data_IF_580568777652
#
_entry.id   IF_580568777652
#
_cell.length_a   1.000
_cell.length_b   1.000
_cell.length_c   1.000
_cell.angle_alpha   90.00
_cell.angle_beta   90.00
_cell.angle_gamma   90.00
#
_symmetry.space_group_name_H-M   'P 1'
#
loop_
_entity.id
_entity.type
_entity.pdbx_description
1 polymer ?
#
# COMPACT_ATOMS: atom_id res chain seq x y z
N UNK A 1 31.38 -1.36 10.92
CA UNK A 1 30.96 -0.84 10.94
C UNK A 1 30.01 -2.17 10.14
N UNK A 2 28.44 -2.28 11.03
CA UNK A 2 27.81 -3.06 10.10
C UNK A 2 27.34 -2.24 8.80
N UNK A 3 26.99 -2.64 7.65
CA UNK A 3 26.60 -2.44 6.48
C UNK A 3 25.44 -1.78 6.71
N UNK A 4 25.17 -0.76 6.06
CA UNK A 4 24.35 0.19 6.09
C UNK A 4 23.33 -0.57 5.62
N UNK A 5 21.58 -0.87 6.05
CA UNK A 5 20.43 -1.85 5.36
C UNK A 5 20.15 -1.02 4.36
N UNK A 6 20.06 -1.86 2.87
CA UNK A 6 19.45 -1.31 2.13
C UNK A 6 18.06 -0.73 2.42
N UNK A 7 17.15 0.62 1.58
CA UNK A 7 15.84 0.57 1.90
C UNK A 7 15.21 -0.82 1.20
N UNK A 8 13.93 -0.97 1.83
CA UNK A 8 12.85 -1.47 1.16
C UNK A 8 12.30 -1.18 -0.34
N UNK A 9 12.48 0.29 0.10
CA UNK A 9 11.39 1.12 -1.09
C UNK A 9 12.78 1.94 -1.13
N UNK A 10 12.77 2.97 -2.23
CA UNK A 10 13.58 4.48 -2.80
C UNK A 10 13.00 4.41 -3.74
N UNK A 11 12.57 6.33 -3.48
CA UNK A 11 12.59 7.04 -4.34
C UNK A 11 13.27 8.24 -4.49
N UNK A 12 13.66 8.44 -5.80
CA UNK A 12 14.79 9.49 -5.57
C UNK A 12 14.64 10.39 -7.50
N UNK A 13 13.75 11.82 -6.82
CA UNK A 13 13.60 13.03 -8.15
C UNK A 13 12.26 11.96 -8.31
N UNK A 14 11.63 11.47 -8.23
CA UNK A 14 10.35 10.82 -9.55
C UNK A 14 9.54 11.95 -9.75
N UNK A 15 9.25 11.95 -11.13
CA UNK A 15 8.45 13.26 -11.53
C UNK A 15 7.73 12.01 -12.74
N UNK A 16 6.80 12.72 -12.78
CA UNK A 16 5.11 12.11 -13.75
C UNK A 16 4.15 13.18 -14.42
N UNK A 17 4.33 12.83 -15.61
CA UNK A 17 2.83 13.71 -15.81
C UNK A 17 1.85 12.74 -17.17
N UNK A 18 0.99 12.83 -16.97
CA UNK A 18 -0.20 12.32 -17.60
C UNK A 18 -0.52 12.99 -18.93
N UNK A 19 -0.74 11.93 -19.96
CA UNK A 19 -0.82 12.57 -21.03
C UNK A 19 -1.74 13.40 -21.53
N UNK A 20 -2.79 14.18 -21.16
CA UNK A 20 -3.43 15.13 -20.85
C UNK A 20 -2.91 16.93 -20.27
N UNK A 21 -0.63 16.08 -19.86
CA UNK A 21 -0.71 17.56 -19.26
C UNK A 21 -1.04 18.01 -17.87
N UNK A 22 -0.94 17.00 -16.87
CA UNK A 22 -1.62 17.17 -15.43
C UNK A 22 -0.12 16.36 -15.08
N UNK A 23 0.29 17.26 -14.16
CA UNK A 23 2.15 17.15 -13.53
C UNK A 23 1.23 16.43 -12.31
N UNK A 24 1.15 15.20 -12.13
CA UNK A 24 1.00 14.39 -11.29
C UNK A 24 2.32 14.44 -10.05
N UNK A 25 3.35 14.16 -10.31
CA UNK A 25 4.67 13.99 -9.40
C UNK A 25 5.74 15.10 -9.80
N UNK A 26 6.59 15.56 -8.47
CA UNK A 26 6.91 16.58 -9.21
C UNK A 26 8.37 16.81 -8.29
N UNK A 27 8.61 15.93 -8.56
CA UNK A 27 10.25 15.22 -7.94
C UNK A 27 10.29 14.69 -6.24
N UNK A 28 9.33 13.89 -6.35
CA UNK A 28 9.20 12.65 -5.21
C UNK A 28 10.15 12.34 -4.90
N UNK A 29 10.79 12.50 -3.62
CA UNK A 29 12.12 11.73 -2.85
C UNK A 29 11.90 10.96 -1.46
N UNK A 30 11.88 9.73 -1.23
CA UNK A 30 11.97 9.52 0.11
C UNK A 30 12.55 7.84 0.38
N UNK A 31 12.86 7.34 1.65
CA UNK A 31 12.90 6.15 1.08
C UNK A 31 12.43 5.14 2.55
N UNK A 32 12.17 3.99 2.56
CA UNK A 32 11.64 2.91 3.22
C UNK A 32 12.40 2.13 4.17
N UNK A 33 12.37 1.77 5.12
CA UNK A 33 13.67 0.59 5.38
C UNK A 33 12.50 -0.40 5.65
N UNK A 34 13.14 -1.87 5.41
CA UNK A 34 12.76 -2.98 6.36
C UNK A 34 12.03 -3.08 7.33
N UNK A 35 10.44 -3.52 7.36
CA UNK A 35 9.70 -3.59 8.41
C UNK A 35 8.85 -2.23 8.71
N UNK A 36 9.63 -0.74 8.60
CA UNK A 36 8.91 0.42 8.57
C UNK A 36 6.98 0.11 8.49
N UNK A 37 6.37 0.48 8.71
CA UNK A 37 4.83 0.95 8.68
C UNK A 37 5.14 2.27 8.26
N UNK A 38 4.93 2.67 7.27
CA UNK A 38 4.63 4.27 6.59
C UNK A 38 3.15 4.89 6.18
N UNK A 39 3.08 5.63 6.51
CA UNK A 39 1.35 6.55 6.47
C UNK A 39 1.95 7.83 5.01
N UNK A 40 1.65 7.32 4.03
CA UNK A 40 1.09 8.71 2.77
C UNK A 40 0.06 9.48 3.09
N UNK A 41 0.28 10.66 3.52
CA UNK A 41 -0.67 11.14 3.43
C UNK A 41 -1.33 12.77 2.69
N UNK A 42 -1.91 13.51 2.59
CA UNK A 42 -2.38 14.24 1.59
C UNK A 42 -3.66 14.73 1.27
N UNK A 43 -4.03 15.58 0.39
CA UNK A 43 -5.17 15.92 0.20
C UNK A 43 -5.84 14.61 -1.10
N UNK A 44 -6.93 14.89 -1.33
CA UNK A 44 -7.50 13.98 -2.76
C UNK A 44 -6.79 15.15 -3.71
N UNK A 45 -6.14 14.24 -5.00
CA UNK A 45 -5.02 14.76 -6.47
C UNK A 45 -3.97 15.41 -5.77
N UNK A 46 -3.36 14.37 -4.77
CA UNK A 46 -2.14 15.30 -4.26
C UNK A 46 -1.21 14.77 -5.08
N UNK A 47 -1.59 13.36 -5.79
CA UNK A 47 -0.48 12.54 -6.45
C UNK A 47 -0.49 10.96 -5.42
N UNK A 48 -1.05 10.98 -4.25
CA UNK A 48 -0.73 9.51 -3.75
C UNK A 48 -0.83 8.28 -4.63
N UNK A 49 -2.10 7.99 -4.97
CA UNK A 49 -2.41 6.85 -6.10
C UNK A 49 -1.43 6.62 -7.34
N UNK A 50 -1.12 7.63 -8.31
CA UNK A 50 -0.26 7.95 -8.99
C UNK A 50 1.54 7.58 -8.35
N UNK A 51 1.16 7.57 -7.46
CA UNK A 51 3.06 7.66 -6.37
C UNK A 51 2.89 5.98 -6.96
N UNK A 52 1.64 5.42 -5.97
CA UNK A 52 1.49 3.36 -5.71
C UNK A 52 1.72 3.13 -6.95
N UNK A 53 1.22 3.42 -7.82
CA UNK A 53 1.34 2.49 -9.44
C UNK A 53 2.73 2.24 -9.62
N UNK A 54 3.79 4.33 -9.56
CA UNK A 54 4.98 3.65 -9.89
C UNK A 54 5.94 2.20 -9.28
N UNK A 55 4.98 1.92 -8.10
CA UNK A 55 6.42 0.92 -6.74
C UNK A 55 6.04 -0.71 -7.25
N UNK A 56 5.38 -0.30 -7.99
CA UNK A 56 4.93 -2.20 -8.62
C UNK A 56 5.09 -2.19 -10.30
N UNK A 57 5.39 -0.53 -10.97
CA UNK A 57 5.73 -1.15 -12.50
C UNK A 57 4.63 -0.78 -13.39
N UNK A 58 3.40 0.01 -12.84
CA UNK A 58 2.18 -0.24 -13.32
C UNK A 58 2.03 1.40 -14.41
N UNK A 59 2.93 2.09 -13.46
CA UNK A 59 3.37 3.75 -14.05
C UNK A 59 4.77 3.84 -14.24
N UNK A 60 5.59 4.23 -15.27
CA UNK A 60 5.01 4.38 -16.54
C UNK A 60 4.65 3.44 -17.36
N UNK A 61 3.46 3.43 -18.65
CA UNK A 61 3.31 2.73 -19.15
C UNK A 61 4.65 2.36 -20.46
N UNK A 62 5.50 3.38 -20.05
CA UNK A 62 6.86 2.69 -20.45
C UNK A 62 7.72 2.90 -19.80
N UNK A 63 8.36 1.90 -19.21
CA UNK A 63 9.87 1.92 -18.53
C UNK A 63 10.75 2.36 -19.44
N UNK A 64 11.69 3.88 -18.81
CA UNK A 64 12.77 4.12 -19.17
C UNK A 64 14.06 3.74 -18.83
N UNK A 65 13.69 3.08 -17.83
CA UNK A 65 14.60 2.64 -16.65
C UNK A 65 15.24 3.67 -16.19
N UNK A 66 14.65 4.91 -15.80
CA UNK A 66 15.38 6.28 -15.00
C UNK A 66 16.01 6.20 -13.63
N UNK A 67 15.61 4.45 -13.70
CA UNK A 67 15.93 4.52 -12.01
C UNK A 67 15.53 4.86 -10.64
N UNK A 68 14.39 5.80 -11.19
CA UNK A 68 13.88 6.99 -9.99
C UNK A 68 12.83 5.92 -8.89
N UNK A 69 12.73 4.87 -8.88
CA UNK A 69 12.53 3.63 -8.11
C UNK A 69 13.06 2.39 -8.09
N UNK A 70 13.52 2.25 -6.40
CA UNK A 70 14.23 0.92 -6.20
C UNK A 70 13.61 -0.02 -5.50
N UNK A 71 13.44 -1.25 -5.53
CA UNK A 71 13.09 -1.97 -4.51
C UNK A 71 14.01 -2.91 -3.64
N UNK A 72 14.41 -3.00 -2.84
CA UNK A 72 15.73 -3.56 -2.19
C UNK A 72 17.04 -3.18 -2.90
N UNK A 73 16.86 -1.57 -3.16
CA UNK A 73 18.33 -0.93 -4.15
C UNK A 73 18.10 -1.61 -5.37
N UNK A 74 17.17 -2.36 -5.94
CA UNK A 74 17.38 -2.82 -7.45
C UNK A 74 16.39 -1.81 -8.09
N UNK A 75 17.10 -0.96 -9.26
CA UNK A 75 15.89 -0.52 -9.87
C UNK A 75 14.85 -0.82 -10.87
N UNK A 76 13.65 -0.34 -11.19
CA UNK A 76 12.72 -0.80 -11.71
C UNK A 76 12.42 -0.93 -12.76
N UNK A 77 13.14 -1.91 -13.67
CA UNK A 77 13.34 -1.87 -15.24
C UNK A 77 12.39 -2.75 -15.81
N UNK A 78 12.25 -2.91 -17.06
CA UNK A 78 11.21 -3.87 -17.89
C UNK A 78 11.63 -5.41 -17.97
N UNK A 79 13.05 -5.66 -17.65
CA UNK A 79 13.49 -6.93 -17.40
C UNK A 79 13.10 -7.50 -16.06
N UNK A 80 13.15 -6.83 -14.93
CA UNK A 80 12.79 -7.18 -13.44
C UNK A 80 11.12 -7.11 -13.24
N UNK A 81 10.23 -6.62 -13.79
CA UNK A 81 9.17 -6.67 -13.50
C UNK A 81 8.00 -7.57 -12.74
N UNK A 82 8.33 -8.58 -13.19
CA UNK A 82 7.91 -9.88 -12.69
C UNK A 82 8.29 -10.23 -11.16
N UNK A 83 9.97 -9.91 -11.15
CA UNK A 83 10.39 -9.90 -9.53
C UNK A 83 9.83 -8.68 -8.95
N UNK A 84 9.74 -7.71 -9.29
CA UNK A 84 9.14 -6.36 -8.44
C UNK A 84 7.46 -6.73 -8.10
N UNK A 85 7.29 -7.35 -8.75
CA UNK A 85 5.33 -7.47 -9.05
C UNK A 85 5.12 -8.42 -7.87
N UNK A 86 6.15 -9.28 -7.52
CA UNK A 86 6.58 -10.38 -6.60
C UNK A 86 6.90 -10.22 -5.18
N UNK A 87 7.99 -8.66 -5.39
CA UNK A 87 8.40 -8.30 -3.73
C UNK A 87 6.93 -7.40 -3.31
N UNK A 88 5.95 -6.38 -4.10
CA UNK A 88 5.71 -5.62 -3.88
C UNK A 88 4.00 -6.02 -4.40
N UNK A 89 3.40 -6.08 -3.34
CA UNK A 89 2.10 -6.41 -3.60
C UNK A 89 0.85 -4.91 -2.94
N UNK A 90 0.37 -4.55 -3.89
CA UNK A 90 -0.46 -3.54 -4.45
C UNK A 90 -1.94 -4.43 -4.11
N UNK A 91 -2.75 -3.33 -3.28
CA UNK A 91 -3.87 -3.43 -2.27
C UNK A 91 -4.63 -2.01 -3.35
N UNK A 92 -5.66 -2.09 -3.94
CA UNK A 92 -6.44 -0.64 -4.83
C UNK A 92 -7.28 -0.57 -3.74
N UNK A 93 -7.54 0.96 -4.39
CA UNK A 93 -8.78 1.80 -3.37
C UNK A 93 -10.45 0.85 -3.44
N UNK A 94 -11.11 0.85 -4.83
CA UNK A 94 -11.73 -0.68 -5.15
C UNK A 94 -11.65 -1.34 -5.03
N UNK A 95 -12.14 -2.68 -4.46
CA UNK A 95 -11.77 -4.19 -4.69
C UNK A 95 -12.30 -4.82 -6.01
N UNK A 96 -13.71 -3.86 -6.17
CA UNK A 96 -13.65 -4.34 -7.79
C UNK A 96 -13.25 -3.76 -8.83
N UNK A 97 -11.71 -2.80 -8.53
CA UNK A 97 -11.08 -3.11 -9.23
C UNK A 97 -9.71 -4.10 -9.89
N UNK A 98 -10.09 -4.85 -8.72
CA UNK A 98 -9.05 -5.80 -7.95
C UNK A 98 -9.40 -7.05 -8.91
N UNK A 99 -10.79 -7.74 -7.96
CA UNK A 99 -11.42 -8.88 -7.93
C UNK A 99 -11.76 -9.08 -9.32
N UNK A 100 -11.70 -10.18 -10.23
CA UNK A 100 -11.85 -10.64 -11.56
C UNK A 100 -11.94 -11.78 -12.01
N UNK A 101 -11.97 -12.78 -11.30
CA UNK A 101 -11.98 -14.12 -11.51
C UNK A 101 -13.49 -14.55 -10.66
N UNK A 102 -14.44 -15.75 -11.25
CA UNK A 102 -15.88 -15.93 -10.52
C UNK A 102 -15.64 -16.38 -9.28
N UNK A 103 -14.52 -17.20 -8.78
CA UNK A 103 -14.45 -17.29 -7.00
C UNK A 103 -13.33 -16.64 -6.44
N UNK A 104 -13.24 -16.64 -5.04
CA UNK A 104 -12.57 -16.65 -4.57
C UNK A 104 -11.19 -17.03 -4.47
N UNK A 105 -11.30 -18.67 -4.80
CA UNK A 105 -9.87 -19.46 -4.72
C UNK A 105 -9.23 -18.82 -6.03
N UNK A 106 -10.45 -19.00 -7.33
CA UNK A 106 -9.31 -18.44 -8.43
C UNK A 106 -8.53 -17.06 -8.28
N UNK A 107 -9.54 -16.22 -7.59
CA UNK A 107 -8.77 -14.81 -7.83
C UNK A 107 -7.48 -14.78 -7.16
N UNK A 108 -7.74 -15.59 -5.65
CA UNK A 108 -6.78 -15.42 -4.72
C UNK A 108 -5.38 -16.51 -5.22
N UNK A 109 -5.75 -17.31 -6.10
CA UNK A 109 -4.66 -18.37 -6.89
C UNK A 109 -3.91 -17.65 -8.46
N UNK A 110 -4.38 -16.30 -8.39
CA UNK A 110 -4.03 -15.93 -9.99
C UNK A 110 -2.75 -15.20 -9.94
N UNK A 111 -2.45 -14.88 -8.47
CA UNK A 111 -0.74 -14.20 -8.36
C UNK A 111 -0.02 -15.49 -8.37
N UNK A 112 0.12 -16.50 -7.28
CA UNK A 112 0.74 -17.69 -7.31
C UNK A 112 0.71 -18.73 -8.26
N UNK A 113 -0.04 -18.80 -9.32
CA UNK A 113 -0.12 -19.25 -10.68
C UNK A 113 0.52 -18.50 -11.76
N UNK A 114 0.67 -17.00 -11.69
CA UNK A 114 1.50 -16.32 -12.65
C UNK A 114 3.26 -16.55 -12.22
N UNK A 115 3.35 -17.11 -10.60
CA UNK A 115 4.56 -17.30 -10.58
C UNK A 115 5.14 -18.67 -10.21
N UNK A 116 4.38 -19.46 -10.93
CA UNK A 116 4.85 -20.53 -11.30
C UNK A 116 3.91 -22.02 -9.96
N UNK A 117 3.04 -21.67 -9.20
CA UNK A 117 2.64 -22.63 -8.35
C UNK A 117 1.37 -23.55 -9.39
N UNK A 118 1.36 -25.06 -8.71
CA UNK A 118 0.32 -25.62 -9.43
C UNK A 118 -0.10 -26.69 -8.32
N UNK A 119 -1.28 -27.59 -8.44
CA UNK A 119 -1.84 -28.70 -7.75
C UNK A 119 -1.81 -28.00 -6.33
N UNK A 120 -1.30 -29.05 -5.17
CA UNK A 120 -1.37 -29.12 -3.98
C UNK A 120 -0.63 -27.95 -3.50
N UNK A 121 0.35 -27.46 -3.50
CA UNK A 121 0.54 -26.43 -3.43
C UNK A 121 0.16 -25.31 -3.32
N UNK A 122 -0.58 -24.91 -4.52
CA UNK A 122 -1.62 -24.07 -4.69
C UNK A 122 -2.18 -23.78 -3.86
N UNK A 123 -3.26 -24.84 -3.71
CA UNK A 123 -3.89 -25.01 -2.73
C UNK A 123 -3.87 -24.63 -1.79
N UNK A 124 -2.52 -25.17 -1.23
CA UNK A 124 -2.05 -24.49 -0.01
C UNK A 124 -2.17 -23.06 0.50
N UNK A 125 -1.37 -22.81 -0.63
CA UNK A 125 -1.16 -21.12 0.11
C UNK A 125 -2.32 -20.54 -0.42
N UNK A 126 -3.24 -20.80 -1.08
CA UNK A 126 -4.48 -20.33 -1.38
C UNK A 126 -5.38 -20.09 0.32
N UNK A 127 -5.78 -21.46 0.50
CA UNK A 127 -6.22 -21.43 1.93
C UNK A 127 -5.23 -21.16 2.87
N UNK A 128 -4.01 -21.07 3.26
CA UNK A 128 -3.33 -20.29 4.17
C UNK A 128 -3.42 -18.61 4.00
N UNK A 129 -3.64 -18.10 2.98
CA UNK A 129 -3.86 -16.83 2.09
C UNK A 129 -5.31 -16.62 3.16
N UNK A 130 -6.09 -17.12 2.74
CA UNK A 130 -8.01 -17.17 2.84
C UNK A 130 -7.74 -16.83 4.49
N UNK A 131 -7.11 -18.02 5.14
CA UNK A 131 -6.64 -18.21 6.64
C UNK A 131 -6.50 -16.74 7.26
N UNK A 132 -5.50 -16.89 6.84
CA UNK A 132 -4.65 -15.22 6.90
C UNK A 132 -5.72 -14.06 7.31
N UNK A 133 -6.37 -13.48 6.37
CA UNK A 133 -7.56 -12.10 6.15
C UNK A 133 -8.70 -12.79 7.30
N UNK A 134 -8.98 -13.77 7.64
CA UNK A 134 -10.18 -14.53 8.01
C UNK A 134 -11.54 -14.96 7.10
N UNK A 135 -10.86 -15.37 5.99
CA UNK A 135 -12.20 -16.08 5.06
C UNK A 135 -11.65 -17.93 4.86
N UNK A 136 -11.29 -17.98 5.53
CA UNK A 136 -11.35 -19.58 5.93
C UNK A 136 -12.49 -20.11 5.20
N UNK A 137 -12.39 -21.37 4.61
CA UNK A 137 -13.46 -22.03 3.48
C UNK A 137 -14.60 -21.31 2.88
N UNK A 138 -13.56 -19.86 2.21
CA UNK A 138 -14.54 -18.80 1.22
C UNK A 138 -14.16 -19.41 -0.03
N UNK A 139 -13.60 -20.10 -0.22
CA UNK A 139 -12.69 -20.26 -1.94
C UNK A 139 -13.39 -20.47 -2.51
N UNK A 140 -14.50 -21.24 -2.41
CA UNK A 140 -15.66 -21.80 -3.35
C UNK A 140 -16.79 -20.45 -3.73
N UNK A 141 -16.68 -19.63 -2.90
CA UNK A 141 -17.92 -18.67 -3.07
C UNK A 141 -17.78 -17.55 -4.24
N UNK A 142 -18.40 -17.15 -5.06
CA UNK A 142 -18.39 -16.13 -5.98
C UNK A 142 -18.11 -14.67 -5.16
N UNK A 143 -16.86 -14.45 -6.11
CA UNK A 143 -16.58 -12.72 -5.49
C UNK A 143 -17.85 -11.71 -5.40
N UNK A 144 -18.47 -12.05 -6.41
CA UNK A 144 -19.63 -11.05 -6.24
C UNK A 144 -21.00 -10.99 -5.41
N UNK A 145 -20.82 -12.23 -4.45
CA UNK A 145 -21.87 -12.43 -3.50
C UNK A 145 -20.77 -11.97 -1.98
N UNK A 146 -19.85 -11.61 -2.31
CA UNK A 146 -18.71 -10.98 -0.93
C UNK A 146 -19.89 -9.41 -0.38
N UNK A 147 -19.71 -9.61 1.03
CA UNK A 147 -19.76 -7.52 1.19
C UNK A 147 -18.56 -7.08 1.05
N UNK A 148 -18.68 -5.84 1.29
CA UNK A 148 -17.29 -5.15 0.81
C UNK A 148 -16.31 -5.23 1.70
N UNK A 149 -16.08 -5.26 2.68
CA UNK A 149 -15.09 -5.89 3.92
C UNK A 149 -14.54 -7.73 3.36
N UNK A 150 -15.51 -8.33 3.25
CA UNK A 150 -15.10 -9.55 2.50
C UNK A 150 -14.38 -9.79 1.33
N UNK A 151 -14.79 -9.14 0.02
CA UNK A 151 -14.14 -8.21 -0.78
C UNK A 151 -12.30 -7.84 -0.37
N UNK A 152 -12.77 -6.74 0.26
CA UNK A 152 -11.11 -6.05 1.03
C UNK A 152 -10.08 -7.37 1.24
N UNK A 153 -11.13 -8.34 2.23
CA UNK A 153 -9.81 -9.46 2.76
C UNK A 153 -9.52 -10.15 1.61
N UNK A 154 -10.62 -10.27 -0.18
CA UNK A 154 -10.58 -11.69 -0.85
C UNK A 154 -8.89 -10.91 -1.29
N UNK A 155 -9.15 -9.57 -2.12
CA UNK A 155 -8.08 -8.23 -2.52
C UNK A 155 -7.05 -8.87 -1.58
N UNK A 156 -7.00 -8.61 -0.46
CA UNK A 156 -5.56 -8.39 0.21
C UNK A 156 -4.87 -10.05 0.36
N UNK A 157 -5.63 -11.00 0.48
CA UNK A 157 -5.32 -12.65 0.61
C UNK A 157 -4.85 -12.67 -0.78
N UNK A 158 -5.32 -12.43 -2.21
CA UNK A 158 -4.97 -12.48 -3.20
C UNK A 158 -3.49 -11.68 -3.35
N UNK A 159 -2.91 -10.63 -2.13
CA UNK A 159 -1.65 -10.39 -2.70
C UNK A 159 -0.62 -10.90 -1.61
N UNK A 160 -1.47 -11.18 -0.36
CA UNK A 160 -0.41 -12.48 0.48
C UNK A 160 -0.13 -13.46 0.04
N UNK A 161 -0.61 -14.41 -0.58
CA UNK A 161 -0.33 -15.24 -1.53
C UNK A 161 0.53 -15.31 -2.17
N UNK A 162 1.06 -13.86 -2.62
CA UNK A 162 2.30 -13.96 -3.64
C UNK A 162 3.67 -13.49 -2.58
N UNK A 163 3.42 -13.47 -1.15
CA UNK A 163 4.40 -13.23 -0.07
C UNK A 163 5.34 -12.35 -0.03
N UNK A 164 4.73 -11.11 -0.58
CA UNK A 164 5.45 -9.26 -0.88
C UNK A 164 6.33 -9.65 -0.06
N UNK A 165 7.34 -8.89 0.32
CA UNK A 165 8.27 -7.90 1.01
C UNK A 165 7.80 -6.51 1.58
N UNK A 166 7.23 -6.18 0.27
CA UNK A 166 6.43 -4.60 0.46
C UNK A 166 5.04 -4.87 0.58
N UNK A 167 4.20 -3.93 1.01
CA UNK A 167 2.56 -4.11 0.95
C UNK A 167 3.04 -2.52 0.43
N UNK A 168 1.83 -2.20 -0.44
CA UNK A 168 1.66 -0.65 -1.03
C UNK A 168 0.20 -1.02 -0.92
N UNK A 169 -0.77 0.18 0.11
CA UNK A 169 -2.15 -0.16 0.25
C UNK A 169 -2.75 1.07 0.08
N UNK A 170 -3.68 1.14 -0.89
CA UNK A 170 -4.38 2.52 -0.99
C UNK A 170 -5.95 2.56 -0.57
N UNK A 171 -5.78 3.30 0.05
CA UNK A 171 -7.20 3.74 1.46
C UNK A 171 -7.87 2.67 1.56
N UNK A 172 -7.10 1.63 2.12
CA UNK A 172 -7.71 0.29 2.70
C UNK A 172 -8.66 0.37 3.44
N UNK A 173 -9.03 1.33 4.10
CA UNK A 173 -10.35 1.56 5.01
C UNK A 173 -11.61 1.61 4.48
N UNK A 174 -11.17 2.44 3.17
CA UNK A 174 -12.28 2.68 2.70
C UNK A 174 -13.65 2.33 2.37
N UNK A 175 -14.75 2.41 2.94
CA UNK A 175 -16.10 1.45 2.75
C UNK A 175 -16.27 0.87 3.66
N UNK A 176 -15.45 0.85 4.72
CA UNK A 176 -15.34 -0.50 6.06
C UNK A 176 -16.09 0.60 7.28
N UNK A 177 -16.89 0.08 7.48
CA UNK A 177 -17.48 0.26 9.21
C UNK A 177 -16.74 0.13 10.00
N UNK A 178 -16.89 0.81 11.26
CA UNK A 178 -16.18 0.79 12.52
C UNK A 178 -15.70 -0.08 12.82
N UNK A 179 -16.42 -1.82 12.72
CA UNK A 179 -15.90 -2.55 13.17
C UNK A 179 -14.55 -3.47 12.07
N UNK A 180 -14.99 -3.68 10.89
CA UNK A 180 -14.13 -3.75 9.70
C UNK A 180 -12.70 -3.42 9.93
N UNK A 181 -12.84 -1.68 9.93
CA UNK A 181 -11.50 -0.81 10.17
C UNK A 181 -10.75 -1.23 11.35
N UNK A 182 -11.54 -1.85 12.48
CA UNK A 182 -10.44 -2.62 13.77
C UNK A 182 -9.77 -3.96 13.20
N UNK A 183 -10.87 -4.56 12.64
CA UNK A 183 -10.36 -6.21 12.48
C UNK A 183 -8.81 -5.80 11.17
N UNK A 184 -9.63 -4.82 10.63
CA UNK A 184 -8.51 -4.75 9.18
C UNK A 184 -6.96 -3.93 9.46
N UNK A 185 -7.01 -3.39 10.69
CA UNK A 185 -6.22 -2.60 11.34
C UNK A 185 -4.96 -4.02 11.84
N UNK A 186 -5.81 -4.87 12.81
CA UNK A 186 -5.29 -5.81 13.44
C UNK A 186 -4.35 -6.85 12.70
N UNK A 187 -5.31 -7.39 11.35
CA UNK A 187 -4.89 -7.64 10.32
C UNK A 187 -3.07 -7.09 9.49
N UNK A 188 -3.18 -5.67 9.64
CA UNK A 188 -2.50 -5.72 8.91
C UNK A 188 -0.92 -5.19 10.38
N UNK A 189 -1.34 -4.86 11.43
CA UNK A 189 -0.51 -5.56 12.16
C UNK A 189 0.27 -6.85 12.71
N UNK A 190 -0.52 -7.61 12.34
CA UNK A 190 0.17 -8.95 12.23
C UNK A 190 1.15 -9.40 10.88
N UNK A 191 0.73 -8.56 9.98
CA UNK A 191 1.98 -8.71 8.65
C UNK A 191 3.36 -7.99 8.75
N UNK A 192 3.96 -9.25 9.01
CA UNK A 192 5.77 -8.39 8.83
C UNK A 192 6.02 -7.81 8.03
N UNK A 193 5.53 -7.64 6.87
CA UNK A 193 6.08 -6.63 5.09
C UNK A 193 6.21 -5.42 5.67
N UNK A 194 6.99 -5.01 5.13
CA UNK A 194 7.15 -2.99 5.17
C UNK A 194 5.72 -2.67 4.46
N UNK A 195 5.33 -1.78 4.85
CA UNK A 195 3.73 -1.13 4.65
C UNK A 195 4.07 0.12 4.04
N UNK A 196 3.83 0.59 2.94
CA UNK A 196 3.06 2.01 2.53
C UNK A 196 1.81 1.90 2.79
N UNK A 197 0.97 2.88 3.01
CA UNK A 197 -0.73 3.01 3.30
C UNK A 197 -0.61 4.47 2.96
N UNK A 198 -1.24 4.94 1.53
CA UNK A 198 -1.56 6.06 1.37
C UNK A 198 -3.12 5.89 2.13
N UNK A 199 -3.66 7.03 2.58
CA UNK A 199 -5.27 7.62 3.19
C UNK A 199 -5.15 8.78 3.51
N UNK A 200 -6.31 9.38 3.39
CA UNK A 200 -6.65 10.62 4.23
C UNK A 200 -7.42 10.49 5.52
N UNK A 201 -7.24 9.24 6.15
CA UNK A 201 -7.58 9.07 7.66
C UNK A 201 -6.40 9.05 8.31
N UNK A 202 -6.40 10.19 9.23
CA UNK A 202 -5.41 10.72 9.91
C UNK A 202 -5.34 9.63 11.15
N UNK A 203 -6.29 9.66 11.91
CA UNK A 203 -6.58 8.97 12.68
C UNK A 203 -6.30 7.48 13.08
N UNK A 204 -6.69 7.04 11.59
CA UNK A 204 -5.96 5.31 11.27
C UNK A 204 -4.38 5.21 10.91
N UNK A 205 -4.02 6.39 10.67
CA UNK A 205 -2.65 6.56 10.28
C UNK A 205 -1.57 6.95 11.46
N UNK A 206 -2.67 7.55 13.28
CA UNK A 206 -1.75 7.98 13.80
C UNK A 206 -1.56 6.39 14.77
N UNK A 207 -2.51 6.01 14.55
CA UNK A 207 -3.08 4.31 15.31
C UNK A 207 -2.06 3.41 14.88
N UNK A 208 -1.70 3.01 13.28
CA UNK A 208 -0.55 2.11 12.93
C UNK A 208 0.47 2.71 12.46
N UNK A 209 0.88 3.90 11.75
CA UNK A 209 1.95 4.51 11.28
C UNK A 209 3.10 5.03 12.16
N UNK A 210 3.90 4.35 12.08
CA UNK A 210 5.32 5.32 13.28
C UNK A 210 5.62 6.33 12.54
N UNK A 211 5.38 6.34 11.04
CA UNK A 211 5.94 7.53 10.53
C UNK A 211 4.99 8.12 9.50
N UNK A 212 5.00 9.40 8.81
CA UNK A 212 4.31 9.63 7.59
C UNK A 212 4.74 10.44 7.12
N UNK A 213 4.41 10.60 5.23
CA UNK A 213 5.00 11.12 4.58
C UNK A 213 3.74 12.03 4.12
N UNK A 214 3.79 13.44 3.83
CA UNK A 214 2.73 13.98 3.60
C UNK A 214 3.17 14.93 2.09
N UNK A 215 1.80 14.48 1.13
CA UNK A 215 1.81 14.65 -0.43
C UNK A 215 1.09 15.72 -0.59
N UNK A 216 1.62 17.11 -1.11
CA UNK A 216 0.80 18.00 -1.59
C UNK A 216 1.31 18.40 -3.00
N UNK A 217 0.25 18.34 -3.81
CA UNK A 217 0.43 19.11 -4.96
C UNK A 217 1.66 18.14 -5.90
N UNK A 218 1.77 17.03 -5.69
CA UNK A 218 2.32 15.91 -6.54
C UNK A 218 4.28 16.17 -5.66
N UNK A 219 4.03 16.73 -4.32
CA UNK A 219 5.75 17.31 -3.60
C UNK A 219 5.65 16.98 -2.25
N UNK A 220 6.31 15.88 -1.76
CA UNK A 220 6.91 16.12 -0.58
C UNK A 220 6.73 17.13 0.67
N UNK A 221 6.07 17.56 1.37
CA UNK A 221 5.94 18.57 2.08
C UNK A 221 5.96 18.71 3.19
N UNK A 222 6.29 16.99 4.11
CA UNK A 222 6.44 16.81 5.48
C UNK A 222 6.91 15.34 5.35
N UNK A 223 8.12 14.81 6.02
CA UNK A 223 8.62 13.26 6.27
C UNK A 223 8.85 13.38 7.82
N UNK A 224 8.42 12.85 8.38
CA UNK A 224 8.41 12.66 10.11
C UNK A 224 7.95 11.63 10.92
N UNK A 225 8.49 11.39 12.37
CA UNK A 225 7.51 10.72 12.96
C UNK A 225 5.95 10.78 13.20
N UNK A 226 4.94 10.41 12.84
CA UNK A 226 3.70 10.25 12.99
C UNK A 226 2.97 11.71 14.01
N UNK A 227 3.40 11.57 14.92
CA UNK A 227 3.26 12.45 16.20
C UNK A 227 3.93 13.92 15.59
N UNK A 228 4.88 13.78 15.44
CA UNK A 228 6.04 15.03 14.92
C UNK A 228 5.00 15.87 13.78
N UNK A 229 5.06 15.17 13.38
CA UNK A 229 4.44 15.82 11.56
C UNK A 229 2.86 16.44 11.72
N UNK A 230 1.46 15.39 12.30
CA UNK A 230 0.68 15.86 12.40
C UNK A 230 0.49 16.87 13.77
N UNK A 231 0.91 16.66 14.78
CA UNK A 231 1.27 17.64 15.34
C UNK A 231 1.18 19.25 15.33
N UNK A 232 1.49 19.49 14.00
CA UNK A 232 2.02 21.01 13.35
C UNK A 232 0.33 21.21 12.55
N UNK A 233 0.01 21.33 13.73
CA UNK A 233 -1.34 22.35 12.94
C UNK A 233 -1.54 23.20 11.74
N UNK A 234 -0.59 24.04 12.15
CA UNK A 234 -0.68 25.10 10.77
C UNK A 234 0.42 24.57 9.64
N UNK A 235 0.75 23.93 9.83
CA UNK A 235 1.66 22.83 8.54
C UNK A 235 0.19 22.12 7.62
N UNK A 236 -0.38 21.32 8.99
CA UNK A 236 -1.32 20.32 8.33
C UNK A 236 -2.37 21.18 7.73
N UNK A 237 -3.17 22.27 8.36
CA UNK A 237 -4.05 23.57 7.63
C UNK A 237 -3.54 24.16 6.20
N UNK A 238 -2.29 24.43 6.08
CA UNK A 238 -2.01 24.64 4.82
C UNK A 238 -1.51 23.57 3.50
N UNK A 239 -1.66 22.41 4.01
CA UNK A 239 -1.73 21.22 3.48
C UNK A 239 -2.87 20.62 2.67
N UNK A 240 -4.37 21.25 3.29
CA UNK A 240 -5.39 20.69 3.30
C UNK A 240 -5.79 19.46 4.49
N UNK A 241 -5.18 19.14 5.24
CA UNK A 241 -5.23 18.53 6.35
C UNK A 241 -5.66 19.36 7.57
N UNK A 242 -6.05 18.40 8.67
CA UNK A 242 -6.64 18.86 9.71
C UNK A 242 -6.08 17.96 11.18
N UNK A 243 -5.16 18.59 11.81
CA UNK A 243 -5.08 17.78 12.96
C UNK A 243 -6.27 16.81 13.50
N UNK A 244 -5.17 15.23 13.87
CA UNK A 244 -6.34 14.42 14.43
C UNK A 244 -6.66 14.64 16.05
N UNK A 245 -7.86 14.21 16.41
CA UNK A 245 -8.43 14.56 17.58
C UNK A 245 -7.57 13.54 18.25
N UNK A 246 -7.19 12.52 18.37
CA UNK A 246 -6.19 11.95 19.35
C UNK A 246 -4.92 11.76 19.46
N UNK A 247 -4.43 13.15 18.97
CA UNK A 247 -3.11 14.49 19.01
C UNK A 247 -3.55 15.55 20.03
N UNK A 248 -4.91 15.77 20.16
CA UNK A 248 -5.61 17.09 20.71
C UNK A 248 -5.70 16.78 22.28
N UNK A 249 -6.00 15.75 22.54
CA UNK A 249 -6.20 15.28 24.10
C UNK A 249 -4.70 14.86 24.81
N UNK A 250 -3.84 15.03 24.27
CA UNK A 250 -2.30 14.66 25.18
C UNK A 250 -2.29 15.54 26.16
N UNK A 251 -2.99 15.47 26.93
CA UNK A 251 -2.81 16.02 28.25
C UNK A 251 -1.12 15.82 28.91
N UNK A 252 -0.28 16.35 29.32
CA UNK A 252 0.76 15.48 29.64
C UNK A 252 0.28 15.40 31.66
N UNK A 253 0.42 14.17 31.73
CA UNK A 253 0.08 13.53 32.82
C UNK A 253 1.61 13.41 34.01
#
# INVERSE_FOLDING_TARGET
MKPAMKPALEIENLRYRYHDGTEALRGVSFAIQPGECVGLLGPNGSGKSTLLLHLNGILPEKLTGSGNVRIDGEPITPHNLDQVRRRVGLLFQDPDDQLFCPTVFEDVAFGPQQLGLAGAPLSERVEQALTQVGLAGYGHRSTHHLSHGEKRRACLAGVLACEPSVLVLDEPTSGLDPRGRREFKHLLESISATKLIATHDLEWAVELCSRVIVLDGGTVVADGPTAAVLNDEARMLAHGLERPHSLRHQHPH
#
